data_IF_302189563090
#
_entry.id   IF_302189563090
#
_cell.length_a   1.000
_cell.length_b   1.000
_cell.length_c   1.000
_cell.angle_alpha   90.00
_cell.angle_beta   90.00
_cell.angle_gamma   90.00
#
_symmetry.space_group_name_H-M   'P 1'
#
loop_
_entity.id
_entity.type
_entity.pdbx_description
1 polymer ?
#
# COMPACT_ATOMS: atom_id res chain seq x y z
N UNK A 1 -11.03 -13.39 -18.39
CA UNK A 1 -11.61 -11.80 -18.05
C UNK A 1 -10.37 -11.55 -16.77
N UNK A 2 -9.47 -10.84 -17.00
CA UNK A 2 -8.97 -10.43 -16.01
C UNK A 2 -9.69 -8.82 -16.06
N UNK A 3 -9.45 -8.05 -14.50
CA UNK A 3 -10.43 -7.09 -14.02
C UNK A 3 -9.45 -5.74 -13.78
N UNK A 4 -9.85 -5.05 -14.53
CA UNK A 4 -9.25 -3.49 -14.29
C UNK A 4 -8.49 -2.86 -13.56
N UNK A 5 -7.45 -2.31 -13.32
CA UNK A 5 -7.15 -1.23 -12.23
C UNK A 5 -8.15 0.18 -12.03
N UNK A 6 -9.25 0.34 -12.51
CA UNK A 6 -10.08 1.42 -13.26
C UNK A 6 -9.59 2.79 -12.04
N UNK A 7 -9.01 2.70 -10.71
CA UNK A 7 -8.56 4.14 -10.16
C UNK A 7 -6.93 3.79 -10.06
N UNK A 8 -6.36 3.23 -10.62
CA UNK A 8 -4.85 3.53 -10.83
C UNK A 8 -4.88 4.87 -11.45
N UNK A 9 -4.19 5.77 -10.96
CA UNK A 9 -3.38 7.04 -11.80
C UNK A 9 -4.41 8.02 -10.91
N UNK A 10 -5.53 7.78 -10.17
CA UNK A 10 -6.08 8.67 -9.31
C UNK A 10 -5.94 8.69 -7.97
N UNK A 11 -6.25 7.16 -7.22
CA UNK A 11 -6.18 6.85 -5.62
C UNK A 11 -4.43 6.35 -5.05
N UNK A 12 -3.98 5.46 -6.26
CA UNK A 12 -2.37 5.08 -6.59
C UNK A 12 -2.15 5.56 -7.38
N UNK A 13 -0.63 5.55 -7.88
CA UNK A 13 0.00 5.48 -9.21
C UNK A 13 -0.28 4.88 -9.75
N UNK A 14 -0.22 5.02 -11.40
CA UNK A 14 -0.44 3.96 -12.56
C UNK A 14 1.37 3.70 -12.68
N UNK A 15 2.19 4.13 -12.21
CA UNK A 15 3.80 3.62 -12.41
C UNK A 15 4.37 3.04 -11.44
N UNK A 16 4.48 1.99 -11.54
CA UNK A 16 5.04 0.26 -10.60
C UNK A 16 6.17 1.29 -10.30
N UNK A 17 7.15 1.96 -10.64
CA UNK A 17 8.63 2.66 -9.93
C UNK A 17 8.02 3.12 -8.75
N UNK A 18 6.99 4.18 -8.76
CA UNK A 18 6.39 5.25 -7.84
C UNK A 18 5.66 3.93 -6.70
N UNK A 19 4.82 3.19 -7.19
CA UNK A 19 4.51 2.24 -6.16
C UNK A 19 5.43 1.42 -5.43
N UNK A 20 6.70 1.23 -5.84
CA UNK A 20 7.55 0.78 -5.02
C UNK A 20 8.00 1.42 -4.29
N UNK A 21 8.49 2.40 -4.84
CA UNK A 21 9.29 3.29 -3.87
C UNK A 21 8.58 4.11 -3.05
N UNK A 22 7.35 4.50 -2.97
CA UNK A 22 6.13 4.51 -1.99
C UNK A 22 6.18 3.19 -0.76
N UNK A 23 6.09 1.96 -1.27
CA UNK A 23 5.92 0.83 -0.11
C UNK A 23 7.44 1.15 0.74
N UNK A 24 8.42 1.29 -0.26
CA UNK A 24 9.47 1.57 0.45
C UNK A 24 10.08 2.35 1.40
N UNK A 25 10.06 3.35 0.99
CA UNK A 25 9.92 4.70 2.14
C UNK A 25 8.59 4.45 3.15
N UNK A 26 8.08 3.94 3.12
CA UNK A 26 6.95 3.78 4.15
C UNK A 26 7.09 2.49 5.06
N UNK A 27 7.64 1.23 4.60
CA UNK A 27 7.60 0.42 5.06
C UNK A 27 8.39 0.24 6.96
N UNK A 28 8.29 -0.15 7.85
CA UNK A 28 8.85 0.00 9.17
C UNK A 28 9.86 -0.96 9.22
N UNK A 29 10.72 -0.86 10.10
CA UNK A 29 12.02 -1.21 10.29
C UNK A 29 11.46 -2.37 11.52
N UNK A 30 10.43 -2.81 11.70
CA UNK A 30 10.08 -3.89 12.78
C UNK A 30 10.06 -4.83 12.07
N UNK A 31 10.05 -6.54 12.69
CA UNK A 31 10.30 -7.71 11.90
C UNK A 31 8.68 -7.80 11.59
N UNK A 32 8.88 -8.73 10.44
CA UNK A 32 7.20 -8.93 10.09
C UNK A 32 6.72 -10.21 10.59
N UNK A 33 5.27 -9.89 11.41
CA UNK A 33 4.85 -11.06 11.69
C UNK A 33 4.30 -11.90 10.72
N UNK A 34 3.62 -12.97 11.49
CA UNK A 34 2.46 -13.32 10.80
C UNK A 34 1.20 -12.84 11.19
N UNK A 35 0.21 -12.26 10.59
CA UNK A 35 -0.71 -11.86 10.99
C UNK A 35 -1.96 -12.67 10.16
N UNK A 36 -3.34 -13.61 11.24
CA UNK A 36 -4.31 -14.06 10.79
C UNK A 36 -5.10 -12.91 10.12
N UNK A 37 -4.97 -12.01 10.65
CA UNK A 37 -5.95 -10.80 9.65
C UNK A 37 -5.33 -9.15 10.07
N UNK A 38 -5.85 -8.74 9.13
CA UNK A 38 -5.23 -7.02 9.48
C UNK A 38 -6.38 -6.43 9.01
N UNK A 39 -6.21 -4.83 9.49
CA UNK A 39 -7.77 -4.14 9.49
C UNK A 39 -6.59 -2.81 8.58
N UNK A 40 -7.20 -2.57 7.07
CA UNK A 40 -6.22 -0.89 6.72
C UNK A 40 -7.24 0.23 6.15
N UNK A 41 -6.76 1.31 6.44
CA UNK A 41 -7.56 1.89 5.45
C UNK A 41 -7.92 2.20 3.67
N UNK A 42 -8.76 2.30 3.32
CA UNK A 42 -8.99 2.11 1.58
C UNK A 42 -8.90 3.51 0.95
N UNK A 43 -8.99 4.70 1.85
CA UNK A 43 -8.49 6.06 1.28
C UNK A 43 -7.10 6.26 0.29
N UNK A 44 -7.33 7.00 -0.19
CA UNK A 44 -5.94 7.42 -1.53
C UNK A 44 -4.37 7.34 -0.80
N UNK A 45 -3.80 6.89 -1.81
CA UNK A 45 -2.22 7.13 -1.08
C UNK A 45 -1.78 8.20 -0.39
N UNK A 46 -1.95 8.91 -0.88
CA UNK A 46 -2.08 10.56 -0.19
C UNK A 46 -2.59 10.17 1.30
N UNK A 47 -3.69 9.99 1.33
CA UNK A 47 -4.22 9.86 2.58
C UNK A 47 -3.67 9.17 3.58
N UNK A 48 -3.86 7.75 3.16
CA UNK A 48 -4.07 6.79 3.81
C UNK A 48 -2.96 5.60 4.00
N UNK A 49 -2.38 5.51 2.26
CA UNK A 49 -1.35 4.40 1.69
C UNK A 49 -0.22 4.43 3.34
N UNK A 50 0.81 5.16 3.51
CA UNK A 50 1.67 4.92 4.64
C UNK A 50 1.51 4.43 6.18
N UNK A 51 0.16 4.36 6.42
CA UNK A 51 -0.30 3.74 7.62
C UNK A 51 -0.83 2.68 7.17
N UNK A 52 -1.67 2.02 5.96
CA UNK A 52 -1.48 0.69 5.43
C UNK A 52 -0.54 -0.22 5.41
N UNK A 53 0.59 0.59 4.52
CA UNK A 53 1.98 0.07 4.16
C UNK A 53 3.00 -0.23 5.92
N UNK A 54 3.04 0.43 6.57
CA UNK A 54 3.23 -0.09 8.25
C UNK A 54 2.45 -0.84 8.48
N UNK A 55 1.56 -1.07 8.96
CA UNK A 55 0.16 -1.82 9.03
C UNK A 55 1.03 -3.99 8.37
N UNK A 56 1.20 -3.63 7.03
CA UNK A 56 1.11 -4.80 6.46
C UNK A 56 2.84 -5.37 6.06
N UNK A 57 3.58 -3.97 6.80
CA UNK A 57 4.61 -4.41 6.74
C UNK A 57 5.24 -4.84 8.18
N UNK A 58 4.50 -5.24 8.59
CA UNK A 58 4.90 -5.31 10.60
C UNK A 58 5.11 -6.99 10.90
#
# INVERSE_FOLDING_TARGET
MYRDTVVSGLFYPSDKEKIISFIESNKGSETAKEAKMIIVPHAGYVFSGATAVKTISR
#
